data_IF_394957399946
#
_entry.id   IF_394957399946
#
_cell.length_a   1.000
_cell.length_b   1.000
_cell.length_c   1.000
_cell.angle_alpha   90.00
_cell.angle_beta   90.00
_cell.angle_gamma   90.00
#
_symmetry.space_group_name_H-M   'P 1'
#
loop_
_entity.id
_entity.type
_entity.pdbx_description
1 polymer ?
#
# COMPACT_ATOMS: atom_id res chain seq x y z
N UNK A 1 -18.61 -23.15 8.83
CA UNK A 1 -18.54 -22.90 7.66
C UNK A 1 -16.86 -22.20 7.36
N UNK A 2 -16.28 -22.60 6.77
CA UNK A 2 -14.41 -22.52 6.67
C UNK A 2 -13.98 -21.03 6.39
N UNK A 3 -13.47 -20.68 7.29
CA UNK A 3 -12.92 -19.47 6.26
C UNK A 3 -12.28 -19.16 5.35
N UNK A 4 -11.60 -19.98 4.72
CA UNK A 4 -10.50 -20.44 3.30
C UNK A 4 -11.87 -20.45 2.43
N UNK A 5 -13.26 -21.27 2.61
CA UNK A 5 -14.32 -20.89 1.89
C UNK A 5 -14.62 -19.89 1.26
N UNK A 6 -14.79 -18.94 2.16
CA UNK A 6 -15.22 -17.42 2.06
C UNK A 6 -13.63 -16.30 1.46
N UNK A 7 -12.75 -17.02 1.91
CA UNK A 7 -11.70 -16.47 1.21
C UNK A 7 -11.46 -17.24 -0.27
N UNK A 8 -11.91 -18.22 -0.81
CA UNK A 8 -11.76 -18.56 -2.04
C UNK A 8 -12.99 -18.12 -2.83
N UNK A 9 -14.25 -18.09 -1.80
CA UNK A 9 -15.59 -17.08 -2.77
C UNK A 9 -14.91 -15.73 -2.68
N UNK A 10 -13.98 -14.85 -2.18
CA UNK A 10 -14.00 -13.80 -2.32
C UNK A 10 -13.40 -13.46 -3.53
N UNK A 11 -12.07 -14.71 -3.65
CA UNK A 11 -11.25 -14.82 -4.51
C UNK A 11 -11.80 -15.08 -6.30
N UNK A 12 -13.03 -15.73 -6.29
CA UNK A 12 -13.58 -16.12 -7.23
C UNK A 12 -14.48 -14.71 -7.58
N UNK A 13 -14.95 -14.09 -6.64
CA UNK A 13 -15.90 -13.37 -7.38
C UNK A 13 -15.24 -12.07 -7.47
N UNK A 14 -14.07 -12.14 -7.12
CA UNK A 14 -12.72 -10.39 -7.14
C UNK A 14 -11.87 -10.63 -8.72
N UNK A 15 -12.39 -11.68 -9.33
CA UNK A 15 -11.88 -12.18 -10.79
C UNK A 15 -12.09 -10.69 -11.69
N UNK A 16 -12.08 -9.62 -11.64
CA UNK A 16 -12.16 -8.57 -12.24
C UNK A 16 -11.73 -9.40 -13.68
N UNK A 17 -12.33 -8.78 -14.77
CA UNK A 17 -11.80 -9.11 -16.59
C UNK A 17 -10.83 -8.21 -16.78
N UNK A 18 -9.72 -8.91 -17.25
CA UNK A 18 -8.71 -8.26 -17.87
C UNK A 18 -9.15 -8.08 -19.35
N UNK A 19 -9.13 -6.64 -19.31
CA UNK A 19 -9.23 -5.99 -20.54
C UNK A 19 -8.52 -5.21 -21.13
N UNK A 20 -7.99 -5.85 -22.66
CA UNK A 20 -6.99 -5.20 -23.75
C UNK A 20 -7.67 -3.92 -24.16
N UNK A 21 -7.39 -2.69 -24.23
CA UNK A 21 -7.86 -2.00 -25.44
C UNK A 21 -7.26 -2.26 -27.04
N UNK A 22 -8.17 -1.71 -27.91
CA UNK A 22 -7.18 -1.19 -28.80
C UNK A 22 -5.52 -1.37 -29.22
N UNK A 23 -4.88 -2.16 -29.62
CA UNK A 23 -3.39 -1.63 -30.01
C UNK A 23 -2.96 -0.53 -30.86
N UNK A 24 -2.88 0.86 -30.24
CA UNK A 24 -2.91 1.85 -30.91
C UNK A 24 -1.10 2.34 -31.81
N UNK A 25 -1.19 2.47 -32.79
CA UNK A 25 0.57 2.56 -33.23
C UNK A 25 0.31 4.04 -33.55
N UNK A 26 1.83 4.48 -32.57
CA UNK A 26 2.63 5.78 -33.29
C UNK A 26 3.22 5.68 -34.48
N UNK A 27 3.18 6.79 -35.18
CA UNK A 27 4.02 7.00 -36.14
C UNK A 27 5.37 6.66 -35.72
N UNK A 28 5.84 6.97 -34.84
CA UNK A 28 7.36 6.19 -34.89
C UNK A 28 7.53 4.62 -34.79
N UNK A 29 6.28 3.71 -35.55
CA UNK A 29 6.30 1.98 -35.47
C UNK A 29 6.22 1.93 -33.85
N UNK A 30 5.67 2.59 -32.74
CA UNK A 30 5.64 1.98 -31.48
C UNK A 30 3.75 1.12 -31.25
N UNK A 31 3.77 0.71 -31.10
CA UNK A 31 2.51 -0.03 -30.51
C UNK A 31 2.17 -0.03 -28.97
N UNK A 32 1.13 0.66 -28.79
CA UNK A 32 0.75 0.91 -27.35
C UNK A 32 -0.84 0.50 -27.04
N UNK A 33 -0.06 -0.34 -26.13
CA UNK A 33 -1.81 -1.39 -26.00
C UNK A 33 -2.23 -0.98 -24.55
N UNK A 34 -3.27 -0.65 -24.25
CA UNK A 34 -3.54 -0.76 -22.41
C UNK A 34 -4.08 -1.27 -21.90
N UNK A 35 -4.13 -1.70 -20.40
CA UNK A 35 -4.44 -2.73 -19.90
C UNK A 35 -5.34 -2.05 -18.63
N UNK A 36 -6.91 -2.93 -18.65
CA UNK A 36 -7.76 -1.97 -17.61
C UNK A 36 -8.10 -3.14 -16.69
N UNK A 37 -8.03 -3.48 -15.83
CA UNK A 37 -9.18 -4.21 -14.30
C UNK A 37 -10.57 -3.98 -14.10
N UNK A 38 -11.54 -4.33 -14.59
CA UNK A 38 -12.80 -3.92 -15.23
C UNK A 38 -12.97 -5.21 -13.57
N UNK A 39 -13.74 -4.49 -12.60
CA UNK A 39 -14.55 -4.95 -11.78
C UNK A 39 -15.83 -5.53 -11.50
N UNK A 40 -16.79 -5.98 -11.28
CA UNK A 40 -17.90 -5.66 -11.01
C UNK A 40 -18.06 -5.71 -9.21
N UNK A 41 -19.15 -4.64 -8.96
CA UNK A 41 -19.51 -4.60 -7.27
C UNK A 41 -20.25 -6.18 -6.87
N UNK A 42 -20.05 -6.34 -5.44
CA UNK A 42 -20.72 -7.45 -4.88
C UNK A 42 -22.07 -7.85 -5.75
N UNK A 43 -22.73 -6.53 -5.43
CA UNK A 43 -24.50 -6.36 -5.51
C UNK A 43 -25.08 -6.29 -7.11
N UNK A 44 -23.89 -6.58 -7.96
CA UNK A 44 -23.87 -5.97 -9.54
C UNK A 44 -24.32 -4.55 -9.64
N UNK A 45 -24.05 -3.71 -9.05
CA UNK A 45 -24.81 -2.34 -9.19
C UNK A 45 -23.63 -1.34 -9.70
N UNK A 46 -22.17 -2.06 -9.14
CA UNK A 46 -21.36 -0.44 -9.86
C UNK A 46 -20.11 -1.66 -10.53
N UNK A 47 -19.99 -0.86 -11.49
CA UNK A 47 -18.49 -1.54 -12.03
C UNK A 47 -17.26 -0.36 -12.00
N UNK A 48 -16.53 -0.81 -11.33
CA UNK A 48 -15.27 0.01 -11.99
C UNK A 48 -14.14 -0.68 -12.79
N UNK A 49 -13.98 0.09 -13.34
CA UNK A 49 -12.46 0.04 -13.95
C UNK A 49 -11.20 0.74 -13.37
N UNK A 50 -10.00 0.19 -13.53
CA UNK A 50 -9.06 0.39 -12.44
C UNK A 50 -7.94 0.54 -13.72
N UNK A 51 -7.38 1.35 -14.35
CA UNK A 51 -6.51 1.19 -15.19
C UNK A 51 -5.10 0.44 -14.30
N UNK A 52 -4.46 -0.30 -15.55
CA UNK A 52 -3.40 -1.18 -14.82
C UNK A 52 -1.91 -0.75 -15.21
N UNK A 53 -2.14 -0.61 -16.76
CA UNK A 53 -1.01 -0.07 -17.23
C UNK A 53 -1.23 0.17 -18.60
N UNK A 54 -0.04 0.15 -19.59
CA UNK A 54 0.46 0.17 -20.96
C UNK A 54 1.27 -0.22 -20.84
N UNK A 55 0.75 -1.51 -22.52
CA UNK A 55 2.15 -1.99 -22.91
C UNK A 55 2.58 -1.66 -23.75
N UNK A 56 3.98 -1.19 -24.23
CA UNK A 56 4.79 -0.62 -25.28
C UNK A 56 5.55 -1.09 -25.74
N UNK A 57 5.40 -1.57 -27.01
CA UNK A 57 6.23 -2.75 -27.96
C UNK A 57 7.02 -1.50 -28.96
N UNK A 58 8.10 -1.43 -29.08
CA UNK A 58 8.94 -0.86 -30.64
C UNK A 58 9.76 -1.77 -30.44
N UNK A 59 9.52 -2.64 -32.40
CA UNK A 59 10.40 -3.42 -32.72
C UNK A 59 10.24 -4.68 -31.59
N UNK A 60 11.46 -5.44 -31.63
CA UNK A 60 11.71 -6.35 -30.79
C UNK A 60 11.71 -6.33 -29.12
N UNK A 61 11.24 -4.91 -29.25
CA UNK A 61 11.44 -4.87 -27.52
C UNK A 61 10.12 -4.69 -27.01
N UNK A 62 9.60 -4.74 -25.99
CA UNK A 62 8.20 -5.21 -25.11
C UNK A 62 8.80 -4.56 -23.62
N UNK A 63 7.84 -2.89 -23.60
CA UNK A 63 8.10 -2.31 -22.18
C UNK A 63 6.49 -2.47 -21.57
N UNK A 64 6.59 -2.86 -20.32
CA UNK A 64 5.42 -2.59 -19.77
C UNK A 64 5.47 -1.47 -18.71
N UNK A 65 4.44 -1.01 -19.07
CA UNK A 65 4.34 0.94 -17.91
C UNK A 65 3.01 0.85 -17.32
N UNK A 66 3.68 0.32 -15.86
CA UNK A 66 2.74 0.19 -15.01
C UNK A 66 1.58 1.87 -14.73
N UNK A 67 0.08 1.70 -14.26
CA UNK A 67 -0.38 3.20 -13.92
C UNK A 67 -0.69 3.38 -12.41
N UNK A 68 0.70 3.19 -11.94
CA UNK A 68 0.89 3.26 -10.52
C UNK A 68 0.25 4.76 -9.49
N UNK A 69 -0.34 4.80 -8.63
CA UNK A 69 -0.86 6.16 -8.24
C UNK A 69 0.32 6.46 -7.10
N UNK A 70 1.09 7.11 -7.68
CA UNK A 70 2.24 6.97 -6.38
C UNK A 70 1.90 8.36 -5.14
N UNK A 71 1.04 8.81 -5.55
CA UNK A 71 0.95 9.87 -4.41
C UNK A 71 0.00 9.18 -3.32
N UNK A 72 -0.62 8.05 -3.92
CA UNK A 72 -1.31 7.45 -2.83
C UNK A 72 -0.92 6.34 -1.81
N UNK A 73 0.69 6.06 -2.45
CA UNK A 73 1.81 5.16 -1.55
C UNK A 73 2.45 5.98 -0.97
N UNK A 74 2.49 7.45 -1.15
CA UNK A 74 3.34 8.32 -0.17
C UNK A 74 2.50 8.73 0.75
N UNK A 75 1.10 8.66 0.43
CA UNK A 75 -0.02 9.28 1.87
C UNK A 75 -0.13 7.85 2.59
N UNK A 76 0.09 7.03 2.27
CA UNK A 76 -0.16 5.59 2.93
C UNK A 76 1.57 5.44 3.91
N UNK A 77 2.24 5.55 3.33
CA UNK A 77 4.18 6.40 3.62
C UNK A 77 4.02 6.93 5.28
N UNK A 78 3.35 8.08 4.67
CA UNK A 78 3.13 9.27 5.56
C UNK A 78 2.34 8.90 6.61
N UNK A 79 1.31 8.41 6.38
CA UNK A 79 0.04 8.31 7.60
C UNK A 79 0.69 7.32 8.30
N UNK A 80 1.30 6.06 8.02
CA UNK A 80 2.19 5.03 8.62
C UNK A 80 3.03 5.79 9.80
N UNK A 81 4.36 6.38 8.78
CA UNK A 81 5.02 7.07 9.93
C UNK A 81 4.60 7.89 10.66
N UNK A 82 3.57 8.73 10.41
CA UNK A 82 2.86 9.73 11.52
C UNK A 82 2.42 8.63 13.09
N UNK A 83 1.52 8.04 12.64
CA UNK A 83 0.92 6.95 13.31
C UNK A 83 2.05 6.28 13.92
N UNK A 84 2.95 5.47 13.89
CA UNK A 84 4.29 5.80 14.84
C UNK A 84 4.87 6.45 15.59
N UNK A 85 4.90 7.77 14.88
CA UNK A 85 5.67 8.70 15.53
C UNK A 85 4.46 8.96 17.11
N UNK A 86 3.35 8.99 16.44
CA UNK A 86 2.55 9.11 17.89
C UNK A 86 2.20 8.23 18.83
N UNK A 87 2.34 7.29 18.64
CA UNK A 87 2.52 5.95 19.33
C UNK A 87 3.58 5.76 20.25
N UNK A 88 4.90 6.29 19.50
CA UNK A 88 5.94 6.62 20.18
C UNK A 88 6.33 7.81 20.90
N UNK A 89 5.85 8.51 20.82
CA UNK A 89 5.85 9.75 21.60
C UNK A 89 5.10 9.45 22.98
N UNK A 90 3.51 8.84 22.83
CA UNK A 90 2.79 8.25 23.87
C UNK A 90 3.68 7.33 24.68
N UNK A 91 4.42 6.63 24.00
CA UNK A 91 4.63 6.09 24.80
C UNK A 91 6.21 6.05 25.86
N UNK A 92 6.40 7.32 25.28
CA UNK A 92 7.78 7.68 26.06
C UNK A 92 6.85 8.42 26.92
N UNK A 93 6.20 9.12 26.88
CA UNK A 93 4.91 10.24 27.26
C UNK A 93 4.57 8.75 28.91
N UNK A 94 3.95 8.25 28.87
CA UNK A 94 3.45 6.69 29.95
C UNK A 94 4.59 5.63 30.43
N UNK A 95 5.34 6.31 29.72
CA UNK A 95 6.44 5.00 30.77
C UNK A 95 7.74 6.44 30.19
N UNK A 96 8.17 7.18 30.88
CA UNK A 96 9.59 7.78 30.30
C UNK A 96 10.12 6.61 30.81
N UNK A 97 11.74 6.91 30.04
CA UNK A 97 12.70 6.17 29.69
C UNK A 97 13.49 6.29 31.31
N UNK A 98 13.33 7.99 31.59
CA UNK A 98 14.61 7.65 32.64
C UNK A 98 14.59 7.62 34.30
N UNK A 99 15.57 7.49 34.37
CA UNK A 99 16.02 7.07 35.96
C UNK A 99 15.46 7.65 36.75
N UNK A 100 14.51 7.97 37.65
CA UNK A 100 14.22 8.20 39.10
C UNK A 100 15.42 8.66 39.53
N UNK A 101 15.55 10.30 39.72
CA UNK A 101 16.89 10.79 40.20
C UNK A 101 16.43 11.32 41.37
N UNK A 102 15.47 11.21 42.53
CA UNK A 102 15.13 11.09 43.81
C UNK A 102 16.31 10.08 44.93
N UNK A 103 17.08 8.97 43.97
CA UNK A 103 17.70 8.14 44.69
C UNK A 103 19.16 8.53 44.90
N UNK A 104 19.87 9.02 44.45
CA UNK A 104 21.53 9.50 44.66
C UNK A 104 21.52 10.38 45.77
N UNK A 105 21.04 10.31 46.84
CA UNK A 105 21.21 10.70 48.28
C UNK A 105 22.37 10.06 48.38
N UNK A 106 23.51 10.40 48.47
CA UNK A 106 24.71 10.01 49.33
C UNK A 106 24.67 9.61 50.69
N UNK A 107 24.64 8.06 51.19
CA UNK A 107 24.27 8.02 52.87
C UNK A 107 25.41 8.35 53.47
N UNK A 108 25.21 9.58 53.66
CA UNK A 108 26.92 9.55 55.20
C UNK A 108 26.54 8.46 56.17
N UNK A 109 27.40 7.84 56.36
CA UNK A 109 27.90 6.97 57.48
C UNK A 109 28.16 7.81 58.78
N UNK A 110 27.68 8.07 59.61
CA UNK A 110 28.80 8.90 61.07
C UNK A 110 29.04 7.83 61.60
N UNK A 111 30.58 7.38 61.49
CA UNK A 111 31.31 6.96 62.41
C UNK A 111 32.12 7.89 63.39
N UNK A 112 31.15 8.45 64.29
CA UNK A 112 31.85 8.99 65.90
C UNK A 112 30.82 8.72 67.18
#
# INVERSE_FOLDING_TARGET
MKRSELLDQLSADSTGALVYGEPHQTPDGTTVITATRIQAGRDGSAVTATPLGVMVIRGDKAKWVAAVNADRIALVGVLTGLLSAVIASLAVLRRPPWPDLRGVGTRRDPTS
#
